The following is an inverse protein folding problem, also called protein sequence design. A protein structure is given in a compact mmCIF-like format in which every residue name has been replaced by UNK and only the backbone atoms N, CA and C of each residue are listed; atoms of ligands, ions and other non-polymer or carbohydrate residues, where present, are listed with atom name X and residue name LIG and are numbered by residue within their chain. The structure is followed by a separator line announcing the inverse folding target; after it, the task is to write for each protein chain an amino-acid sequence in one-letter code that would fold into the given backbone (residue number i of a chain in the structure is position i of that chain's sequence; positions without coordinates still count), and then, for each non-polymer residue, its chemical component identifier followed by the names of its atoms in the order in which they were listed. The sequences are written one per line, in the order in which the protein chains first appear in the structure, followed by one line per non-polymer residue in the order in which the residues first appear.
data_IF_848275718706
#
_entry.id   IF_848275718706
#
_cell.length_a   1.000
_cell.length_b   1.000
_cell.length_c   1.000
_cell.angle_alpha   90.00
_cell.angle_beta   90.00
_cell.angle_gamma   90.00
#
_symmetry.space_group_name_H-M   'P 1'
#
loop_
_entity.id
_entity.type
_entity.pdbx_description
1 polymer ?
#
# COMPACT_ATOMS: atom_id res chain seq x y z
N UNK A 1 3.31 43.66 2.28
CA UNK A 1 1.81 43.15 2.54
C UNK A 1 2.19 41.09 2.62
N UNK A 2 2.15 40.61 3.74
CA UNK A 2 2.31 39.65 3.82
C UNK A 2 1.14 38.51 3.78
N UNK A 3 1.68 37.54 2.59
CA UNK A 3 0.56 36.92 2.29
C UNK A 3 -0.05 35.79 3.13
N UNK A 4 -0.83 36.12 3.87
CA UNK A 4 -1.64 35.07 4.65
C UNK A 4 -1.56 33.84 4.08
N UNK A 5 -0.58 32.90 4.35
CA UNK A 5 -0.55 31.44 4.48
C UNK A 5 -1.62 30.86 5.45
N UNK A 6 -3.12 30.84 4.53
CA UNK A 6 -3.93 29.97 4.84
C UNK A 6 -3.45 27.96 5.22
N UNK A 7 -3.29 27.42 6.59
CA UNK A 7 -2.78 26.61 6.57
C UNK A 7 -3.97 26.19 6.95
N UNK A 8 -3.67 24.92 5.16
CA UNK A 8 -5.07 23.99 5.39
C UNK A 8 -5.40 22.99 6.17
N UNK A 9 -6.71 22.70 6.46
CA UNK A 9 -6.62 21.74 7.61
C UNK A 9 -7.52 20.76 6.98
N UNK A 10 -6.82 19.67 7.10
CA UNK A 10 -7.43 18.20 6.15
C UNK A 10 -7.63 17.40 7.70
N UNK A 11 -9.25 17.00 6.96
CA UNK A 11 -9.83 16.14 8.03
C UNK A 11 -10.81 15.27 7.19
N UNK A 12 -10.06 13.57 7.34
CA UNK A 12 -10.23 12.20 6.76
C UNK A 12 -11.28 11.75 7.81
N UNK A 13 -12.59 11.47 6.80
CA UNK A 13 -13.35 10.39 7.78
C UNK A 13 -13.35 9.54 6.96
N UNK A 14 -13.03 7.75 7.73
CA UNK A 14 -13.40 6.21 7.51
C UNK A 14 -14.48 5.51 8.63
N UNK A 15 -14.73 4.47 7.83
CA UNK A 15 -15.48 3.34 8.99
C UNK A 15 -14.65 1.99 9.42
N UNK A 16 -13.75 1.73 8.42
CA UNK A 16 -12.98 0.57 8.26
C UNK A 16 -11.87 1.33 7.76
N UNK A 17 -10.66 0.68 8.60
CA UNK A 17 -8.66 1.05 8.30
C UNK A 17 -8.15 -0.41 7.68
N UNK A 18 -8.16 -0.34 7.12
CA UNK A 18 -7.12 -1.24 6.00
C UNK A 18 -6.07 -2.00 6.95
N UNK A 19 -4.95 -0.99 7.35
CA UNK A 19 -4.04 -1.05 8.09
C UNK A 19 -3.84 0.22 9.07
N UNK A 20 -3.20 -0.13 10.56
CA UNK A 20 -3.00 0.62 11.77
C UNK A 20 -2.00 1.48 11.44
N UNK A 21 -0.67 0.91 10.53
CA UNK A 21 0.34 1.73 10.15
C UNK A 21 -0.12 3.30 9.14
N UNK A 22 -0.53 3.06 8.35
CA UNK A 22 -1.31 3.90 7.57
C UNK A 22 -1.81 4.94 8.14
N UNK A 23 -2.61 4.79 9.78
CA UNK A 23 -3.86 5.77 10.04
C UNK A 23 -2.44 6.56 10.54
N UNK A 24 -1.41 5.73 11.39
CA UNK A 24 -0.66 6.25 12.47
C UNK A 24 0.16 7.33 11.67
N UNK A 25 0.84 7.14 10.56
CA UNK A 25 1.33 8.09 9.29
C UNK A 25 0.57 9.12 8.67
N UNK A 26 -0.71 8.94 8.34
CA UNK A 26 -1.59 10.05 8.43
C UNK A 26 -1.77 10.96 9.32
N UNK A 27 -1.82 10.38 10.45
CA UNK A 27 -2.45 11.25 11.78
C UNK A 27 -1.68 12.08 11.85
N UNK A 28 -0.12 11.92 11.11
CA UNK A 28 0.81 12.83 11.28
C UNK A 28 0.39 14.60 10.72
N UNK A 29 -0.42 14.37 9.77
CA UNK A 29 -0.54 15.28 8.39
C UNK A 29 -1.60 15.71 8.37
N UNK A 30 -2.88 15.26 8.68
CA UNK A 30 -4.20 15.31 8.71
C UNK A 30 -4.66 14.67 10.25
N UNK A 31 -5.93 15.55 10.64
CA UNK A 31 -7.14 15.54 11.61
C UNK A 31 -8.01 13.66 10.80
N UNK A 32 -7.94 12.88 11.69
CA UNK A 32 -8.43 11.47 11.38
C UNK A 32 -9.43 11.35 12.67
N UNK A 33 -11.07 11.29 11.94
CA UNK A 33 -12.09 10.85 12.80
C UNK A 33 -12.66 9.95 12.10
N UNK A 34 -12.23 8.72 13.19
CA UNK A 34 -12.66 7.43 13.22
C UNK A 34 -13.93 7.23 13.80
N UNK A 35 -14.67 7.75 14.27
CA UNK A 35 -15.99 7.63 14.86
C UNK A 35 -17.37 7.28 14.06
N UNK A 36 -17.64 6.47 13.81
CA UNK A 36 -19.23 6.44 12.99
C UNK A 36 -20.15 7.46 13.38
N UNK A 37 -20.49 7.93 14.18
CA UNK A 37 -21.25 8.95 14.42
C UNK A 37 -20.98 10.47 13.55
N UNK A 38 -19.49 10.70 13.40
CA UNK A 38 -19.06 12.02 12.45
C UNK A 38 -19.28 11.16 11.31
N UNK A 39 -18.90 10.10 10.87
CA UNK A 39 -19.28 9.67 9.22
C UNK A 39 -21.02 9.67 8.89
N UNK A 40 -21.40 9.38 10.04
CA UNK A 40 -22.88 9.69 9.54
C UNK A 40 -22.96 11.01 9.83
N UNK A 41 -22.75 12.10 10.06
CA UNK A 41 -23.20 13.30 10.08
C UNK A 41 -22.74 14.23 9.19
N UNK A 42 -21.23 13.13 8.42
CA UNK A 42 -20.84 14.39 7.46
C UNK A 42 -21.57 13.87 6.30
N UNK A 43 -22.08 12.37 6.04
CA UNK A 43 -22.91 11.86 5.05
C UNK A 43 -24.19 12.82 4.61
N UNK A 44 -24.67 13.20 5.79
CA UNK A 44 -26.01 13.51 5.89
C UNK A 44 -25.80 15.09 5.35
N UNK A 45 -24.80 16.06 5.97
CA UNK A 45 -24.30 17.63 5.42
C UNK A 45 -24.02 16.97 4.32
N UNK A 46 -23.02 16.21 3.69
CA UNK A 46 -22.77 15.67 1.97
C UNK A 46 -23.12 16.66 1.34
N UNK A 47 -24.27 16.83 0.39
CA UNK A 47 -25.05 17.07 0.15
C UNK A 47 -25.03 18.94 -0.28
N UNK A 48 -24.38 19.51 1.09
CA UNK A 48 -24.47 21.16 1.07
C UNK A 48 -23.18 21.43 1.50
N UNK A 49 -22.12 20.55 1.75
CA UNK A 49 -20.89 20.76 1.28
C UNK A 49 -19.92 21.49 0.13
N UNK A 50 -20.81 20.70 -0.60
CA UNK A 50 -20.66 21.58 -2.54
C UNK A 50 -20.49 22.98 -2.11
N UNK A 51 -21.87 23.64 -2.03
CA UNK A 51 -22.32 24.82 -2.03
C UNK A 51 -21.93 25.57 -1.54
N UNK A 52 -21.11 25.20 -0.09
CA UNK A 52 -20.61 26.19 0.69
C UNK A 52 -18.99 26.02 0.16
N UNK A 53 -18.47 25.58 -1.12
CA UNK A 53 -17.05 25.63 -1.03
C UNK A 53 -16.07 24.72 0.43
N UNK A 54 -16.64 24.35 0.76
CA UNK A 54 -15.60 23.43 1.73
C UNK A 54 -15.28 22.72 1.58
N UNK A 55 -15.88 21.93 -0.02
CA UNK A 55 -15.54 20.97 -0.41
C UNK A 55 -14.48 20.62 -1.33
N UNK A 56 -13.47 19.82 -1.42
CA UNK A 56 -12.41 19.81 -2.60
C UNK A 56 -12.60 18.23 -2.76
N UNK A 57 -13.10 18.33 -4.32
CA UNK A 57 -13.23 17.21 -4.85
C UNK A 57 -11.81 16.47 -5.41
N UNK A 58 -11.17 15.45 -4.46
CA UNK A 58 -9.76 14.53 -5.53
C UNK A 58 -10.39 14.19 -6.51
N UNK A 59 -10.00 14.76 -8.03
CA UNK A 59 -9.97 13.81 -9.34
C UNK A 59 -9.61 12.07 -9.16
N UNK A 60 -10.32 11.73 -8.95
CA UNK A 60 -9.93 10.42 -9.74
C UNK A 60 -8.65 10.20 -10.93
N UNK A 61 -8.41 11.63 -11.13
CA UNK A 61 -7.35 11.40 -12.29
C UNK A 61 -6.60 10.81 -12.63
N UNK A 62 -6.20 9.66 -13.34
CA UNK A 62 -5.31 8.53 -13.72
C UNK A 62 -4.14 9.63 -14.77
N UNK A 63 -5.02 10.65 -15.12
CA UNK A 63 -3.47 11.91 -15.61
C UNK A 63 -2.89 12.66 -14.81
N UNK A 64 -3.14 12.25 -13.77
CA UNK A 64 -2.61 12.97 -12.13
C UNK A 64 -1.15 12.35 -12.04
N UNK A 65 -0.38 11.45 -13.10
CA UNK A 65 0.51 10.58 -12.59
C UNK A 65 1.72 11.70 -13.10
N UNK A 66 1.85 12.24 -14.29
CA UNK A 66 2.95 13.24 -14.49
C UNK A 66 3.39 14.61 -13.24
N UNK A 67 2.28 15.23 -12.77
CA UNK A 67 1.70 15.44 -11.44
C UNK A 67 2.70 15.28 -10.09
N UNK A 68 2.31 13.80 -10.15
CA UNK A 68 2.80 13.65 -8.83
C UNK A 68 4.80 12.97 -9.18
N UNK A 69 5.10 12.74 -10.20
CA UNK A 69 6.35 12.73 -10.55
C UNK A 69 7.13 14.29 -9.93
N UNK A 70 6.21 15.36 -9.55
CA UNK A 70 6.98 16.52 -9.27
C UNK A 70 6.56 16.56 -7.88
N UNK A 71 5.78 15.79 -6.73
CA UNK A 71 5.72 15.73 -5.21
C UNK A 71 6.22 14.54 -5.03
N UNK A 72 7.14 15.15 -3.84
CA UNK A 72 8.03 14.60 -2.66
C UNK A 72 7.15 13.75 -2.27
N UNK A 73 7.69 12.26 -2.12
CA UNK A 73 6.94 11.77 -0.56
C UNK A 73 5.94 12.25 0.49
N UNK A 74 5.17 12.16 0.62
CA UNK A 74 4.41 12.57 1.86
C UNK A 74 4.29 11.55 2.97
N UNK A 75 5.03 10.18 2.82
CA UNK A 75 4.83 9.55 4.01
C UNK A 75 6.59 9.13 4.47
N UNK A 76 7.05 8.83 5.22
CA UNK A 76 8.13 8.49 5.81
C UNK A 76 8.17 8.29 7.19
N UNK A 77 8.83 6.87 6.98
CA UNK A 77 9.30 6.34 8.40
C UNK A 77 9.90 6.98 9.78
N UNK A 78 9.54 7.36 11.08
CA UNK A 78 10.60 7.95 12.12
C UNK A 78 11.51 7.01 12.40
N UNK A 79 12.55 7.27 12.71
CA UNK A 79 13.84 6.90 13.27
C UNK A 79 13.60 5.26 14.30
N UNK A 80 12.39 5.44 14.81
CA UNK A 80 11.82 4.57 15.69
C UNK A 80 11.04 3.25 14.92
N UNK A 81 10.44 3.54 14.21
CA UNK A 81 9.54 2.96 12.84
C UNK A 81 10.94 2.15 11.95
N UNK A 82 12.08 2.63 11.57
CA UNK A 82 12.96 2.52 11.03
C UNK A 82 13.95 0.94 11.99
N UNK A 83 14.24 1.37 13.23
CA UNK A 83 14.25 0.55 14.24
C UNK A 83 13.52 -0.59 14.36
N UNK A 84 12.14 -0.46 14.50
CA UNK A 84 11.35 -1.72 14.45
C UNK A 84 11.15 -2.77 13.28
N UNK A 85 11.44 -2.34 12.12
CA UNK A 85 11.09 -2.98 10.83
C UNK A 85 12.69 -3.81 10.99
N UNK A 86 14.02 -3.01 11.40
CA UNK A 86 15.02 -3.93 11.35
C UNK A 86 15.01 -5.38 11.72
N UNK A 87 14.53 -5.17 13.14
CA UNK A 87 14.12 -6.89 13.89
C UNK A 87 13.57 -8.02 12.92
N UNK A 88 12.74 -7.63 12.09
CA UNK A 88 11.88 -8.97 11.58
C UNK A 88 12.95 -9.01 10.25
N UNK A 89 13.27 -8.19 9.83
CA UNK A 89 14.07 -8.29 8.56
C UNK A 89 15.13 -8.97 8.65
N UNK A 90 15.84 -8.91 10.13
CA UNK A 90 16.55 -10.06 10.59
C UNK A 90 16.51 -11.23 11.02
N UNK A 91 15.54 -11.90 11.27
CA UNK A 91 14.63 -12.97 11.32
C UNK A 91 14.54 -13.44 9.92
N UNK A 92 14.56 -12.75 8.61
CA UNK A 92 13.76 -13.25 7.52
C UNK A 92 15.85 -13.53 7.16
N UNK A 93 17.11 -13.16 7.68
CA UNK A 93 18.45 -12.97 7.16
C UNK A 93 18.75 -12.05 6.24
N UNK A 94 17.50 -10.81 6.25
CA UNK A 94 17.97 -9.78 5.65
C UNK A 94 19.04 -8.79 6.36
N UNK A 95 20.26 -8.62 6.04
CA UNK A 95 20.92 -7.16 6.45
C UNK A 95 20.32 -6.23 6.12
N UNK A 96 20.74 -4.83 6.63
CA UNK A 96 20.65 -3.46 6.73
C UNK A 96 21.16 -3.05 4.97
N UNK A 97 22.69 -3.70 4.87
CA UNK A 97 22.65 -3.60 3.49
C UNK A 97 22.63 -4.37 2.37
N UNK A 98 21.48 -4.90 2.58
CA UNK A 98 21.02 -5.85 1.97
C UNK A 98 19.56 -5.68 0.70
N UNK A 99 20.17 -5.24 -0.59
CA UNK A 99 19.01 -4.81 -1.60
C UNK A 99 17.72 -6.36 -1.16
N UNK A 100 16.52 -5.98 -0.77
CA UNK A 100 15.22 -6.36 -1.65
C UNK A 100 14.01 -5.58 -2.24
N UNK A 101 13.60 -6.28 -2.60
CA UNK A 101 12.41 -6.23 -3.89
C UNK A 101 10.92 -6.77 -3.42
N UNK A 102 9.71 -6.30 -3.25
CA UNK A 102 8.65 -6.69 -2.84
C UNK A 102 7.66 -7.64 -4.40
N UNK A 103 7.36 -8.22 -4.24
CA UNK A 103 6.56 -8.67 -5.66
C UNK A 103 4.98 -9.08 -4.85
N UNK A 104 3.89 -8.04 -5.47
CA UNK A 104 2.43 -9.15 -5.24
C UNK A 104 2.12 -9.61 -6.52
N UNK A 105 0.91 -10.63 -6.47
CA UNK A 105 -0.48 -10.79 -7.24
C UNK A 105 -1.12 -10.86 -6.07
N UNK A 106 -2.49 -10.10 -6.88
CA UNK A 106 -3.92 -9.78 -6.25
C UNK A 106 -4.63 -11.16 -6.63
N UNK A 107 -4.82 -11.66 -5.71
CA UNK A 107 -5.92 -12.78 -5.08
C UNK A 107 -7.25 -12.68 -4.76
N UNK A 108 -8.27 -13.45 -4.88
CA UNK A 108 -9.68 -12.99 -4.40
C UNK A 108 -10.08 -13.15 -2.56
N UNK A 109 -8.38 -14.22 -2.09
CA UNK A 109 -8.79 -14.19 -0.65
C UNK A 109 -9.17 -13.25 0.04
N UNK A 110 -8.29 -11.67 -0.12
CA UNK A 110 -8.52 -11.18 0.74
C UNK A 110 -9.78 -10.17 1.09
N UNK A 111 -10.50 -10.29 -0.47
CA UNK A 111 -12.60 -9.95 -0.49
C UNK A 111 -13.21 -10.82 0.23
N UNK A 112 -12.98 -12.33 0.08
CA UNK A 112 -13.47 -12.94 0.55
C UNK A 112 -13.46 -13.05 2.43
N UNK A 113 -12.07 -13.09 2.38
CA UNK A 113 -12.01 -12.68 3.81
C UNK A 113 -12.60 -11.33 4.87
N UNK A 114 -12.14 -10.49 4.36
CA UNK A 114 -12.48 -9.14 4.44
C UNK A 114 -13.92 -8.44 4.72
N UNK A 115 -14.12 -8.80 3.62
CA UNK A 115 -15.73 -7.96 2.93
C UNK A 115 -17.26 -8.87 3.13
N UNK A 116 -16.95 -10.00 3.69
CA UNK A 116 -18.08 -11.37 3.79
C UNK A 116 -18.26 -11.65 2.80
N UNK A 117 -19.46 -12.89 2.31
CA UNK A 117 -19.82 -13.62 1.35
C UNK A 117 -20.43 -12.86 0.39
N UNK A 118 -20.39 -11.31 -0.49
CA UNK A 118 -20.98 -10.87 -1.62
C UNK A 118 -20.11 -11.80 -2.82
N UNK A 119 -20.96 -11.61 -3.29
CA UNK A 119 -20.34 -11.96 -5.19
C UNK A 119 -19.53 -10.86 -5.74
N UNK A 120 -18.29 -11.14 -5.26
CA UNK A 120 -16.87 -10.25 -5.75
C UNK A 120 -16.42 -10.38 -7.03
N UNK A 121 -17.12 -11.05 -8.27
CA UNK A 121 -16.90 -11.99 -9.43
C UNK A 121 -16.57 -10.97 -10.17
N UNK A 122 -16.75 -9.68 -9.92
CA UNK A 122 -17.01 -8.87 -10.88
C UNK A 122 -15.39 -7.93 -10.71
N UNK A 123 -14.50 -8.33 -10.01
CA UNK A 123 -13.45 -8.16 -10.21
C UNK A 123 -12.23 -8.92 -10.31
N UNK A 124 -12.44 -10.64 -10.71
CA UNK A 124 -11.72 -11.50 -10.91
C UNK A 124 -11.10 -11.26 -12.20
N UNK A 125 -11.01 -10.43 -12.51
CA UNK A 125 -10.35 -9.73 -14.00
C UNK A 125 -9.14 -9.17 -13.77
N UNK A 126 -8.90 -8.87 -12.08
CA UNK A 126 -8.06 -8.33 -11.99
C UNK A 126 -6.93 -9.27 -11.19
N UNK A 127 -7.49 -10.84 -10.79
CA UNK A 127 -6.28 -11.77 -10.05
C UNK A 127 -5.39 -12.23 -11.16
N UNK A 128 -4.13 -11.88 -10.26
CA UNK A 128 -3.01 -12.66 -10.95
C UNK A 128 -2.23 -13.91 -10.32
N UNK A 129 -1.93 -15.18 -10.84
CA UNK A 129 -0.80 -15.76 -10.19
C UNK A 129 0.56 -15.40 -10.14
N UNK A 130 0.24 -15.51 -8.75
CA UNK A 130 1.66 -15.23 -7.71
C UNK A 130 3.11 -16.04 -8.47
N UNK A 131 2.81 -17.35 -9.34
CA UNK A 131 3.61 -18.04 -10.03
C UNK A 131 4.24 -17.64 -11.40
N UNK A 132 3.34 -16.67 -11.72
CA UNK A 132 4.07 -15.50 -13.22
C UNK A 132 5.11 -14.86 -12.80
N UNK A 133 5.18 -14.06 -11.38
CA UNK A 133 6.35 -13.33 -11.27
C UNK A 133 7.36 -14.31 -10.61
N UNK A 134 7.38 -15.82 -10.74
CA UNK A 134 8.63 -16.76 -10.43
C UNK A 134 10.20 -16.62 -11.39
N UNK A 135 9.98 -16.00 -12.54
CA UNK A 135 11.10 -16.20 -13.54
C UNK A 135 11.68 -14.74 -12.89
N UNK A 136 10.50 -13.85 -12.91
CA UNK A 136 11.37 -12.29 -12.42
C UNK A 136 11.92 -12.68 -10.70
N UNK A 137 11.55 -13.28 -9.92
CA UNK A 137 12.01 -13.38 -9.01
C UNK A 137 13.67 -14.45 -8.74
N UNK A 138 12.90 -15.41 -9.49
CA UNK A 138 14.60 -16.04 -9.76
C UNK A 138 15.75 -15.46 -10.25
N UNK A 139 15.58 -14.70 -11.17
CA UNK A 139 16.70 -13.96 -11.52
C UNK A 139 16.83 -12.73 -10.66
N UNK A 140 15.86 -12.13 -9.81
CA UNK A 140 16.32 -11.14 -8.82
C UNK A 140 17.31 -12.00 -7.72
N UNK A 141 16.92 -13.30 -7.20
CA UNK A 141 17.39 -13.53 -6.40
C UNK A 141 19.32 -13.99 -6.52
N UNK A 142 19.30 -14.37 -8.13
CA UNK A 142 20.47 -14.77 -8.68
C UNK A 142 21.64 -13.41 -8.69
N UNK A 143 20.59 -12.35 -8.59
CA UNK A 143 21.98 -11.12 -8.61
C UNK A 143 21.75 -10.64 -7.09
N UNK A 144 21.45 -11.89 -6.40
CA UNK A 144 21.68 -11.33 -5.25
C UNK A 144 21.18 -10.29 -3.87
N UNK A 145 19.82 -10.24 -4.63
CA UNK A 145 18.73 -9.73 -4.51
C UNK A 145 17.84 -10.22 -3.51
N UNK A 146 17.00 -9.88 -2.43
CA UNK A 146 16.22 -10.69 -1.88
C UNK A 146 14.86 -10.47 -2.28
N UNK A 147 13.70 -11.28 -2.79
CA UNK A 147 12.33 -10.84 -3.27
C UNK A 147 11.55 -11.69 -1.99
N UNK A 148 10.44 -10.77 -1.55
CA UNK A 148 9.39 -10.59 -0.87
C UNK A 148 8.37 -10.79 -1.50
N UNK A 149 7.41 -11.86 -1.07
CA UNK A 149 5.98 -12.18 -1.59
C UNK A 149 4.95 -11.36 -0.65
N UNK A 150 4.81 -10.23 -1.04
CA UNK A 150 3.63 -9.63 0.08
C UNK A 150 2.10 -10.21 -0.09
N UNK A 151 0.97 -9.72 0.86
CA UNK A 151 -0.06 -10.16 0.40
C UNK A 151 -0.61 -10.02 2.17
N UNK A 152 -1.82 -9.97 2.44
CA UNK A 152 -2.27 -9.84 3.61
C UNK A 152 -3.21 -11.06 4.14
N UNK A 153 -3.87 -11.38 2.82
CA UNK A 153 -4.82 -12.82 3.13
C UNK A 153 -4.22 -13.78 1.64
N UNK A 154 -3.60 -14.82 1.42
CA UNK A 154 -3.56 -15.43 0.22
C UNK A 154 -4.03 -16.53 0.37
N UNK A 155 -4.07 -17.41 -1.22
CA UNK A 155 -4.72 -18.49 -1.16
C UNK A 155 -4.03 -19.46 -1.47
N UNK A 156 -2.87 -18.68 -2.32
CA UNK A 156 -1.75 -20.05 -3.12
C UNK A 156 -0.66 -19.22 -2.30
N UNK A 157 0.41 -20.62 -1.45
CA UNK A 157 1.78 -19.68 -0.97
C UNK A 157 2.98 -19.82 -2.43
N UNK A 158 4.15 -19.43 -2.22
CA UNK A 158 4.76 -18.88 -3.00
C UNK A 158 6.49 -19.97 -2.29
N UNK A 159 5.86 -20.89 -2.93
CA UNK A 159 7.10 -22.14 -2.13
C UNK A 159 7.80 -22.05 -3.33
N UNK A 160 9.42 -21.75 -3.13
CA UNK A 160 10.33 -21.38 -3.82
C UNK A 160 11.96 -22.10 -3.16
N UNK A 161 12.72 -22.84 -3.91
CA UNK A 161 13.83 -23.70 -3.13
C UNK A 161 14.72 -22.66 -3.42
N UNK A 162 14.73 -21.41 -2.76
CA UNK A 162 15.38 -20.26 -2.46
C UNK A 162 15.70 -19.38 -1.64
N UNK A 163 16.83 -19.01 -0.72
CA UNK A 163 16.92 -18.59 -0.03
C UNK A 163 16.79 -16.89 0.48
N UNK A 164 16.66 -16.81 -0.95
CA UNK A 164 16.61 -15.06 -1.45
C UNK A 164 15.40 -14.92 -1.50
N UNK A 165 14.48 -16.15 -1.98
CA UNK A 165 12.80 -15.92 -2.58
C UNK A 165 12.14 -16.10 -1.17
N UNK A 166 11.58 -15.15 -0.28
CA UNK A 166 10.97 -15.59 0.96
C UNK A 166 9.26 -15.21 0.69
N UNK A 167 8.21 -16.34 1.56
CA UNK A 167 6.95 -15.78 0.77
C UNK A 167 6.92 -15.34 2.46
N UNK A 168 6.88 -14.08 2.44
CA UNK A 168 6.29 -12.89 3.74
C UNK A 168 4.82 -12.92 4.25
N UNK A 169 4.23 -13.05 2.86
CA UNK A 169 2.42 -13.25 3.40
C UNK A 169 2.28 -14.38 4.05
N UNK A 170 2.80 -15.01 3.84
CA UNK A 170 3.00 -16.70 4.52
C UNK A 170 3.15 -16.92 5.98
N UNK A 171 4.32 -16.86 6.16
CA UNK A 171 5.28 -17.09 7.17
C UNK A 171 5.05 -16.14 8.41
N UNK A 172 5.28 -15.06 7.85
CA UNK A 172 6.01 -13.75 9.03
C UNK A 172 5.06 -12.78 8.67
N UNK A 173 4.10 -12.45 8.13
CA UNK A 173 2.98 -11.42 8.00
C UNK A 173 3.07 -10.55 9.18
N UNK A 174 2.99 -9.10 9.59
CA UNK A 174 2.50 -7.95 10.51
C UNK A 174 1.56 -7.12 9.87
N UNK A 175 0.64 -6.25 10.09
CA UNK A 175 0.07 -4.79 9.62
C UNK A 175 1.41 -3.92 9.36
N UNK A 176 2.44 -3.79 10.50
CA UNK A 176 3.05 -2.86 10.21
C UNK A 176 4.55 -3.32 9.45
N UNK A 177 4.71 -4.66 9.04
CA UNK A 177 5.42 -4.73 8.12
C UNK A 177 5.08 -4.56 6.44
N UNK A 178 3.90 -5.07 6.25
CA UNK A 178 3.26 -4.65 5.39
C UNK A 178 3.27 -3.05 4.37
N UNK A 179 3.61 -1.97 5.53
CA UNK A 179 4.10 -0.98 5.67
C UNK A 179 5.33 -0.61 4.85
N UNK A 180 5.93 -0.85 6.00
CA UNK A 180 7.20 -1.11 6.27
C UNK A 180 8.31 -1.63 5.45
N UNK A 181 8.13 -3.01 4.37
CA UNK A 181 8.61 -3.71 2.96
C UNK A 181 8.33 -2.71 2.28
N UNK A 182 6.99 -2.42 2.05
CA UNK A 182 6.41 -1.97 0.70
C UNK A 182 7.04 -0.26 0.53
N UNK A 183 7.52 0.19 1.98
CA UNK A 183 7.93 1.77 1.84
C UNK A 183 9.55 1.51 1.93
N UNK A 184 10.58 0.83 1.98
CA UNK A 184 11.81 0.46 1.96
C UNK A 184 12.63 -0.53 0.60
N UNK A 185 11.56 -1.12 0.30
CA UNK A 185 12.14 -2.33 -0.66
C UNK A 185 12.70 -1.37 -2.06
N UNK A 186 13.32 -1.71 -2.99
CA UNK A 186 14.10 -1.18 -4.26
C UNK A 186 13.34 -0.73 -5.07
N UNK A 187 11.84 -1.34 -4.94
CA UNK A 187 11.11 -1.14 -6.37
C UNK A 187 10.10 -2.47 -5.74
N UNK A 188 8.92 -1.95 -5.91
CA UNK A 188 7.47 -3.07 -5.98
C UNK A 188 7.37 -3.45 -7.11
N UNK A 189 6.60 -5.30 -7.29
CA UNK A 189 6.59 -5.22 -8.61
C UNK A 189 5.28 -6.15 -8.16
N UNK A 190 4.56 -5.40 -9.16
CA UNK A 190 2.77 -6.10 -8.77
C UNK A 190 1.40 -5.44 -9.53
N UNK A 191 0.71 -6.01 -9.43
CA UNK A 191 -0.65 -5.73 -9.72
C UNK A 191 -1.76 -4.72 -9.26
N UNK A 192 -2.43 -4.17 -9.81
CA UNK A 192 -3.34 -3.30 -9.28
C UNK A 192 -3.70 -3.77 -7.81
N UNK A 193 -3.62 -3.35 -6.77
CA UNK A 193 -3.75 -3.42 -5.55
C UNK A 193 -3.24 -2.45 -4.45
N UNK A 194 -4.02 -2.91 -3.36
CA UNK A 194 -3.77 -1.47 -2.38
C UNK A 194 -2.42 -1.57 -1.63
N UNK A 195 -1.01 -2.21 -1.90
CA UNK A 195 -0.12 -2.15 -1.13
C UNK A 195 0.86 -1.22 -2.67
N UNK A 196 0.96 -1.80 -3.65
CA UNK A 196 1.07 -0.77 -4.90
C UNK A 196 1.12 0.68 -4.50
N UNK A 197 0.07 1.25 -4.17
CA UNK A 197 -0.34 2.66 -3.63
C UNK A 197 0.74 3.12 -2.33
N UNK A 198 0.61 2.32 -1.53
CA UNK A 198 1.51 2.46 -0.51
C UNK A 198 3.27 2.31 -1.06
N UNK A 199 3.78 1.49 -1.70
CA UNK A 199 4.89 2.06 -2.02
C UNK A 199 4.74 3.23 -3.09
N UNK A 200 4.06 3.69 -3.81
CA UNK A 200 3.81 4.87 -4.49
C UNK A 200 4.05 5.71 -3.82
N UNK A 201 3.21 6.23 -2.51
CA UNK A 201 3.03 7.32 -1.88
C UNK A 201 4.27 7.73 -0.49
N UNK A 202 5.24 6.52 -0.11
CA UNK A 202 6.73 6.42 0.43
C UNK A 202 7.84 6.65 -0.73
N UNK A 203 7.07 7.01 -1.82
CA UNK A 203 8.09 7.04 -2.91
C UNK A 203 9.15 5.98 -3.53
N UNK A 204 8.74 4.68 -3.40
CA UNK A 204 9.13 3.86 -3.82
C UNK A 204 8.93 3.26 -5.18
N UNK A 205 9.38 3.01 -6.11
CA UNK A 205 9.37 2.79 -7.90
C UNK A 205 8.61 1.59 -7.73
N UNK A 206 7.59 1.71 -8.34
CA UNK A 206 6.59 0.77 -9.07
C UNK A 206 6.24 0.06 -10.43
N UNK A 207 6.78 -1.17 -10.82
CA UNK A 207 6.90 -1.71 -11.90
C UNK A 207 5.66 -2.81 -11.51
N UNK A 208 4.30 -2.00 -12.67
CA UNK A 208 3.28 -2.50 -12.67
C UNK A 208 2.93 -3.49 -13.51
N UNK A 209 2.46 -4.56 -13.20
CA UNK A 209 2.07 -5.94 -14.15
C UNK A 209 1.16 -6.21 -14.24
N UNK A 210 0.29 -6.58 -15.05
CA UNK A 210 -0.89 -7.05 -15.31
C UNK A 210 -2.22 -6.11 -14.73
N UNK A 211 -1.48 -4.63 -15.17
CA UNK A 211 -2.36 -3.73 -14.84
C UNK A 211 -4.07 -3.43 -15.65
N UNK A 212 -4.66 -3.41 -15.01
CA UNK A 212 -6.10 -3.66 -15.58
C UNK A 212 -7.12 -2.56 -14.97
N UNK A 213 -7.79 -2.38 -15.49
CA UNK A 213 -7.80 -1.59 -16.86
C UNK A 213 -7.07 -0.64 -17.13
N UNK A 214 -6.28 -0.67 -18.26
CA UNK A 214 -5.45 -0.26 -19.39
C UNK A 214 -6.83 1.25 -19.97
N UNK A 215 -6.47 2.41 -19.42
CA UNK A 215 -7.03 4.01 -19.72
C UNK A 215 -5.88 4.37 -20.25
#
# INVERSE_FOLDING_TARGET
MGKKVWREFHVLFFDQVANQQLIAMIKRQACVLGNPLFLKLYKAAYALMPKAGIWAHLPCDYNAFEERKRVSPQFYFTAEEKGRGRQPLSKMKISESDPFVCIHARDKSYLKSNKGEQNWSRHDYRDGDIMSCLPAAAYLASQGIFVLRMGHTVEQAFKVANEKIIDYASECRSDFMDIYLSGSCKFFLGDTAGLHCVALALGVPVAAVNWIPLR
#
